data_IF_229842727030
#
_entry.id   IF_229842727030
#
_cell.length_a   1.000
_cell.length_b   1.000
_cell.length_c   1.000
_cell.angle_alpha   90.00
_cell.angle_beta   90.00
_cell.angle_gamma   90.00
#
_symmetry.space_group_name_H-M   'P 1'
#
loop_
_entity.id
_entity.type
_entity.pdbx_description
1 polymer ?
#
# COMPACT_ATOMS: atom_id res chain seq x y z
N UNK A 1 14.50 -7.87 4.96
CA UNK A 1 14.20 -7.74 3.68
C UNK A 1 12.43 -7.59 3.66
N UNK A 2 12.49 -6.57 3.05
CA UNK A 2 11.13 -5.93 2.82
C UNK A 2 10.13 -6.42 2.37
N UNK A 3 10.14 -6.92 1.15
CA UNK A 3 9.21 -8.34 0.17
C UNK A 3 9.85 -9.66 0.88
N UNK A 4 9.27 -10.23 0.27
CA UNK A 4 9.47 -11.83 0.41
C UNK A 4 9.81 -12.64 -1.05
N UNK A 5 10.20 -13.20 -1.71
CA UNK A 5 10.61 -14.15 -2.82
C UNK A 5 9.27 -14.69 -3.27
N UNK A 6 8.08 -14.73 -2.67
CA UNK A 6 7.01 -15.04 -3.08
C UNK A 6 5.92 -13.81 -3.21
N UNK A 7 5.54 -12.83 -3.62
CA UNK A 7 5.03 -11.71 -3.66
C UNK A 7 2.87 -12.38 -4.11
N UNK A 8 2.95 -13.60 -4.12
CA UNK A 8 1.55 -13.99 -4.40
C UNK A 8 0.70 -14.01 -2.84
N UNK A 9 0.67 -14.08 -2.04
CA UNK A 9 0.38 -13.94 -0.71
C UNK A 9 0.01 -12.35 -0.47
N UNK A 10 1.03 -11.48 -0.49
CA UNK A 10 1.10 -9.98 -0.37
C UNK A 10 0.16 -9.36 -0.74
N UNK A 11 0.25 -9.65 -2.64
CA UNK A 11 -0.58 -9.11 -3.49
C UNK A 11 -2.04 -9.39 -3.66
N UNK A 12 -2.24 -10.88 -2.98
CA UNK A 12 -3.84 -11.03 -2.15
C UNK A 12 -4.04 -10.19 -1.75
N UNK A 13 -3.69 -9.63 -0.20
CA UNK A 13 -3.51 -9.32 0.94
C UNK A 13 -4.15 -7.91 0.55
N UNK A 14 -3.02 -6.88 -0.43
CA UNK A 14 -3.39 -6.23 -0.74
C UNK A 14 -5.03 -5.81 -1.38
N UNK A 15 -5.15 -6.55 -2.66
CA UNK A 15 -6.48 -6.65 -3.89
C UNK A 15 -7.40 -6.67 -2.90
N UNK A 16 -8.14 -7.66 -1.97
CA UNK A 16 -8.34 -7.60 -0.57
C UNK A 16 -9.21 -6.17 0.01
N UNK A 17 -7.70 -6.13 0.84
CA UNK A 17 -8.06 -4.77 1.34
C UNK A 17 -8.28 -3.72 0.47
N UNK A 18 -8.50 -3.07 -0.48
CA UNK A 18 -8.56 -2.48 -1.65
C UNK A 18 -10.21 -2.96 -1.89
N UNK A 19 -10.54 -3.66 -2.28
CA UNK A 19 -11.76 -4.36 -2.65
C UNK A 19 -12.78 -3.55 -1.47
N UNK A 20 -12.17 -4.23 0.00
CA UNK A 20 -12.76 -3.90 1.14
C UNK A 20 -12.70 -2.45 1.44
N UNK A 21 -11.60 -1.25 0.97
CA UNK A 21 -11.62 -0.05 1.30
C UNK A 21 -12.64 0.61 0.58
N UNK A 22 -12.93 0.55 -0.81
CA UNK A 22 -13.91 0.95 -1.52
C UNK A 22 -15.59 0.39 -1.44
N UNK A 23 -15.71 -0.61 -0.50
CA UNK A 23 -16.53 -0.78 -0.12
C UNK A 23 -17.51 -1.99 -0.91
N UNK A 24 -16.36 -2.73 -1.12
CA UNK A 24 -16.88 -3.95 -1.81
C UNK A 24 -16.56 -5.30 -0.70
N UNK A 25 -16.98 -6.52 -1.06
CA UNK A 25 -17.13 -6.87 -0.04
C UNK A 25 -15.98 -7.47 1.47
N UNK A 26 -16.53 -8.06 2.40
CA UNK A 26 -15.54 -7.78 4.01
C UNK A 26 -14.67 -8.94 3.94
N UNK A 27 -13.97 -9.74 2.86
CA UNK A 27 -13.02 -10.79 2.66
C UNK A 27 -11.77 -10.24 3.60
N UNK A 28 -11.10 -9.64 3.46
CA UNK A 28 -10.21 -8.89 4.00
C UNK A 28 -10.08 -8.86 5.55
N UNK A 29 -11.35 -8.33 5.87
CA UNK A 29 -11.48 -8.69 7.30
C UNK A 29 -11.59 -9.85 7.95
N UNK A 30 -13.09 -11.02 6.90
CA UNK A 30 -13.01 -12.20 7.39
C UNK A 30 -11.70 -12.79 7.60
N UNK A 31 -10.49 -12.72 6.75
CA UNK A 31 -9.44 -13.76 6.63
C UNK A 31 -8.51 -13.37 7.33
N UNK A 32 -8.04 -11.85 7.72
CA UNK A 32 -7.08 -11.29 8.47
C UNK A 32 -7.36 -10.81 9.73
N UNK A 33 -8.73 -10.20 9.82
CA UNK A 33 -9.01 -9.40 11.33
C UNK A 33 -9.09 -8.29 10.69
N UNK A 34 -9.13 -7.02 11.73
CA UNK A 34 -8.71 -5.61 11.84
C UNK A 34 -7.43 -5.09 11.04
N UNK A 35 -7.91 -4.04 10.15
CA UNK A 35 -6.51 -3.85 9.25
C UNK A 35 -5.35 -3.78 10.11
N UNK A 36 -5.50 -2.48 10.76
CA UNK A 36 -4.36 -2.00 11.84
C UNK A 36 -3.48 -1.68 11.06
N UNK A 37 -3.41 -1.09 10.01
CA UNK A 37 -2.55 -0.78 9.03
C UNK A 37 -0.36 -0.53 9.63
N UNK A 38 -0.83 0.37 10.30
CA UNK A 38 0.10 0.82 11.31
C UNK A 38 1.23 -0.33 12.39
N UNK A 39 0.64 -0.92 12.97
CA UNK A 39 0.76 -2.08 13.43
C UNK A 39 1.26 -3.13 12.63
N UNK A 40 0.68 -3.57 11.62
CA UNK A 40 1.15 -4.03 10.68
C UNK A 40 2.37 -3.85 10.10
N UNK A 41 2.94 -2.94 9.95
CA UNK A 41 3.59 -2.57 9.07
C UNK A 41 4.99 -1.96 9.88
N UNK A 42 4.51 -1.77 11.01
CA UNK A 42 6.02 -1.44 12.09
C UNK A 42 7.08 -2.63 12.36
N UNK A 43 7.05 -3.76 11.78
CA UNK A 43 7.76 -4.89 11.95
C UNK A 43 8.99 -4.40 10.24
N UNK A 44 8.79 -3.18 9.86
CA UNK A 44 9.23 -3.50 8.58
C UNK A 44 10.17 -1.52 8.71
N UNK A 45 11.38 -1.50 8.60
CA UNK A 45 11.84 -0.18 8.32
C UNK A 45 11.42 0.97 7.07
N UNK A 46 10.64 1.30 7.35
CA UNK A 46 9.96 2.42 6.09
C UNK A 46 10.02 3.58 6.08
N UNK A 47 11.15 4.02 5.60
CA UNK A 47 11.80 5.42 4.94
C UNK A 47 11.25 6.00 4.29
N UNK A 48 11.41 7.71 3.73
CA UNK A 48 11.44 7.97 2.09
C UNK A 48 11.79 6.96 1.11
N UNK A 49 12.90 6.78 1.39
CA UNK A 49 12.92 6.14 -0.30
C UNK A 49 12.25 4.57 -0.50
N UNK A 50 11.69 3.71 0.63
CA UNK A 50 10.83 2.61 0.24
C UNK A 50 9.38 3.22 0.37
N UNK A 51 9.06 4.23 0.63
CA UNK A 51 7.67 4.86 0.52
C UNK A 51 7.79 5.42 -1.37
N UNK A 52 8.67 6.15 -1.67
CA UNK A 52 9.19 6.51 -2.57
C UNK A 52 8.63 5.41 -3.70
N UNK A 53 9.42 4.20 -3.74
CA UNK A 53 9.83 2.98 -4.31
C UNK A 53 8.32 2.14 -4.29
N UNK A 54 7.84 2.20 -3.40
CA UNK A 54 6.11 1.81 -3.24
C UNK A 54 5.47 2.61 -4.33
N UNK A 55 5.58 3.59 -4.27
CA UNK A 55 4.56 4.83 -4.86
C UNK A 55 4.97 4.63 -6.63
N UNK A 56 5.90 4.74 -7.01
CA UNK A 56 6.71 4.62 -8.26
C UNK A 56 5.70 3.13 -8.96
N UNK A 57 5.74 2.23 -8.07
CA UNK A 57 4.95 0.59 -8.69
C UNK A 57 3.61 0.82 -8.66
N UNK A 58 2.64 2.04 -7.65
CA UNK A 58 1.36 1.94 -7.46
C UNK A 58 1.11 2.93 -8.53
N UNK A 59 1.85 3.71 -9.03
CA UNK A 59 1.54 4.76 -10.37
C UNK A 59 1.18 3.99 -11.49
N UNK A 60 2.54 2.85 -10.98
CA UNK A 60 2.26 2.23 -12.64
C UNK A 60 1.52 1.17 -12.84
N UNK A 61 1.07 0.93 -11.87
CA UNK A 61 0.46 -0.17 -11.73
C UNK A 61 -1.21 0.47 -12.24
N UNK A 62 -1.76 1.56 -11.20
CA UNK A 62 -3.26 2.47 -12.28
C UNK A 62 -3.02 2.55 -13.18
N UNK A 63 -1.36 3.40 -13.78
CA UNK A 63 -1.16 3.89 -15.44
C UNK A 63 -2.08 2.29 -16.41
N UNK A 64 -1.24 1.17 -15.82
CA UNK A 64 -1.79 0.10 -16.59
C UNK A 64 -2.98 -0.56 -16.48
N UNK A 65 -3.99 0.04 -15.62
CA UNK A 65 -4.84 -0.96 -15.10
C UNK A 65 -6.63 -0.63 -15.89
N UNK A 66 -6.24 0.60 -17.04
CA UNK A 66 -7.21 0.87 -17.56
C UNK A 66 -8.41 1.42 -16.82
N UNK A 67 -8.13 2.13 -15.44
CA UNK A 67 -9.36 2.70 -14.47
C UNK A 67 -9.25 3.81 -15.05
N UNK A 68 -10.73 5.10 -15.13
CA UNK A 68 -11.13 5.89 -15.73
C UNK A 68 -9.99 7.52 -14.80
N UNK A 69 -10.11 8.37 -15.50
CA UNK A 69 -9.47 9.37 -14.80
C UNK A 69 -9.68 9.81 -13.65
N UNK A 70 -10.98 9.91 -12.91
CA UNK A 70 -11.46 9.83 -11.88
C UNK A 70 -11.08 9.14 -10.75
N UNK A 71 -11.00 7.40 -11.08
CA UNK A 71 -10.76 6.33 -10.23
C UNK A 71 -9.31 6.25 -9.96
N UNK A 72 -8.46 6.80 -11.18
CA UNK A 72 -6.85 6.83 -11.15
C UNK A 72 -6.41 7.55 -10.24
N UNK A 73 -6.95 8.91 -10.18
CA UNK A 73 -7.02 9.84 -9.16
C UNK A 73 -7.12 9.51 -7.55
N UNK A 74 -8.80 9.33 -7.09
CA UNK A 74 -9.12 8.58 -6.03
C UNK A 74 -7.71 7.52 -5.69
N UNK A 75 -7.71 6.72 -6.58
CA UNK A 75 -6.54 5.84 -6.34
C UNK A 75 -5.02 6.55 -5.54
N UNK A 76 -4.55 6.92 -6.38
CA UNK A 76 -3.13 7.80 -6.52
C UNK A 76 -3.34 8.68 -5.24
N UNK A 77 -4.14 9.54 -4.66
CA UNK A 77 -4.37 10.02 -3.55
C UNK A 77 -4.53 9.47 -2.35
N UNK A 78 -5.21 8.37 -2.58
CA UNK A 78 -4.95 7.19 -1.71
C UNK A 78 -3.85 7.19 -0.77
N UNK A 79 -2.99 6.38 -2.16
CA UNK A 79 -1.80 5.68 -1.69
C UNK A 79 -1.02 6.39 -1.50
N UNK A 80 -0.69 7.88 -2.11
CA UNK A 80 -0.21 8.65 -1.37
C UNK A 80 -0.06 9.02 0.36
N UNK A 81 -1.36 9.24 0.28
CA UNK A 81 -1.40 9.87 2.23
C UNK A 81 -1.49 8.41 2.90
N UNK A 82 -1.75 7.21 2.78
CA UNK A 82 -1.76 6.24 3.41
C UNK A 82 0.22 5.39 3.46
N UNK A 83 0.41 5.96 2.20
CA UNK A 83 1.98 5.50 2.42
C UNK A 83 2.88 6.68 3.49
N UNK A 84 2.29 7.68 2.98
CA UNK A 84 2.47 8.76 4.47
C UNK A 84 2.85 8.69 5.82
N UNK A 85 0.99 7.90 6.04
CA UNK A 85 0.55 7.41 7.18
C UNK A 85 1.71 6.21 7.94
N UNK A 86 2.56 5.46 6.92
CA UNK A 86 3.12 4.19 7.18
C UNK A 86 4.32 4.83 7.22
N UNK A 87 5.03 5.83 6.99
CA UNK A 87 6.53 6.23 7.43
C UNK A 87 7.05 6.12 9.13
N UNK A 88 8.14 5.03 9.12
CA UNK A 88 8.44 4.49 10.67
C UNK A 88 9.97 5.18 10.72
N UNK A 89 10.67 5.66 9.88
CA UNK A 89 11.99 5.87 9.96
C UNK A 89 11.96 7.50 9.63
N UNK A 90 12.93 8.10 10.80
CA UNK A 90 13.66 9.72 10.26
C UNK A 90 13.81 9.93 8.68
N UNK A 91 14.09 11.31 8.42
CA UNK A 91 14.25 11.54 6.78
C UNK A 91 15.90 11.03 7.12
N UNK A 92 16.51 10.84 6.13
CA UNK A 92 18.51 10.34 6.10
C UNK A 92 18.83 11.44 6.06
N UNK A 93 19.99 11.37 6.83
CA UNK A 93 20.78 12.78 6.96
C UNK A 93 21.81 13.18 5.61
N UNK A 94 21.90 14.01 5.29
CA UNK A 94 22.50 14.59 3.56
C UNK A 94 24.07 13.99 4.22
N UNK A 95 24.28 13.25 3.74
CA UNK A 95 26.10 12.93 3.75
C UNK A 95 26.64 13.55 2.81
#
# INVERSE_FOLDING_TARGET
RLYPEDLGPPRRHLALFLIQYWGGPDTYSQERGHPRLRMRHFRFRIGQSEREAWLRHMRAAVESSGASVADATALIDYFESAATSLLDQPPRAIT
#
